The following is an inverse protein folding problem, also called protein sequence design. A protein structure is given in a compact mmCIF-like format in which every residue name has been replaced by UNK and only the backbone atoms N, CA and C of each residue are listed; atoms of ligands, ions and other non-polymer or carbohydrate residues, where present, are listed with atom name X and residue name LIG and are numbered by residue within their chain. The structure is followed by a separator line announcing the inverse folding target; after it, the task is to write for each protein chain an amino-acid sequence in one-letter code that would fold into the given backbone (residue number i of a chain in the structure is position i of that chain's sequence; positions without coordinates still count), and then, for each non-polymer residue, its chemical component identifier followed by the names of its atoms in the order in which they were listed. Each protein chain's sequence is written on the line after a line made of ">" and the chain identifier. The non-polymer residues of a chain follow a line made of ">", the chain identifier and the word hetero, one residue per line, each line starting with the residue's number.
data_IF_587813798486
#
_entry.id   IF_587813798486
#
_cell.length_a   1.000
_cell.length_b   1.000
_cell.length_c   1.000
_cell.angle_alpha   90.00
_cell.angle_beta   90.00
_cell.angle_gamma   90.00
#
_symmetry.space_group_name_H-M   'P 1'
#
loop_
_entity.id
_entity.type
_entity.pdbx_description
1 polymer ?
#
# COMPACT_ATOMS: atom_id res chain seq x y z
N UNK A 1 0.11 -10.21 15.99
CA UNK A 1 0.61 -10.54 16.65
C UNK A 1 2.29 -10.09 16.92
N UNK A 2 2.30 -9.11 16.57
CA UNK A 2 3.49 -8.08 16.45
C UNK A 2 4.67 -8.88 15.68
N UNK A 3 4.57 -9.45 15.39
CA UNK A 3 5.77 -9.84 14.62
C UNK A 3 6.84 -8.73 13.90
N UNK A 4 8.32 -9.20 13.71
CA UNK A 4 9.01 -8.22 13.27
C UNK A 4 8.62 -8.15 11.48
N UNK A 5 8.89 -7.52 10.78
CA UNK A 5 8.49 -7.66 9.54
C UNK A 5 9.93 -7.60 8.71
N UNK A 6 10.48 -8.73 7.86
CA UNK A 6 11.74 -8.58 7.49
C UNK A 6 11.99 -8.67 5.60
N UNK A 7 12.06 -7.43 5.39
CA UNK A 7 12.37 -7.47 4.02
C UNK A 7 13.42 -7.81 3.17
N UNK A 8 14.15 -8.38 2.50
CA UNK A 8 15.02 -9.56 1.88
C UNK A 8 15.07 -9.47 0.43
N UNK A 9 14.22 -8.41 -0.66
CA UNK A 9 14.13 -8.47 -1.48
C UNK A 9 14.54 -6.50 -1.91
N UNK A 10 15.41 -6.42 -3.18
CA UNK A 10 15.33 -5.13 -3.91
C UNK A 10 13.91 -5.25 -4.90
N UNK A 11 13.70 -4.50 -5.40
CA UNK A 11 12.46 -4.16 -6.07
C UNK A 11 12.94 -4.87 -7.35
N UNK A 12 13.88 -5.73 -7.42
CA UNK A 12 13.99 -6.64 -8.85
C UNK A 12 13.83 -8.43 -8.27
N UNK A 13 13.27 -8.10 -6.59
CA UNK A 13 13.39 -9.84 -6.54
C UNK A 13 14.88 -10.41 -6.68
N UNK A 14 15.88 -9.49 -5.80
CA UNK A 14 17.15 -9.64 -6.29
C UNK A 14 17.08 -9.97 -4.39
N UNK A 15 18.21 -11.15 -3.68
CA UNK A 15 18.05 -10.72 -2.40
C UNK A 15 19.30 -9.71 -1.56
N UNK A 16 18.94 -8.71 -1.05
CA UNK A 16 19.59 -7.57 -0.59
C UNK A 16 20.72 -8.10 0.17
N UNK A 17 22.17 -7.55 0.00
CA UNK A 17 23.23 -7.35 0.77
C UNK A 17 22.98 -7.42 2.28
N UNK A 18 21.79 -6.29 2.59
CA UNK A 18 21.90 -6.10 4.13
C UNK A 18 20.13 -6.68 4.21
N UNK A 19 20.02 -7.74 5.08
CA UNK A 19 18.52 -7.53 5.43
C UNK A 19 17.78 -6.62 6.35
N UNK A 20 16.54 -5.58 6.12
CA UNK A 20 16.01 -5.04 6.79
C UNK A 20 14.64 -5.61 7.54
N UNK A 21 15.06 -5.39 8.75
CA UNK A 21 14.21 -5.68 9.85
C UNK A 21 13.66 -4.66 10.60
N UNK A 22 11.91 -4.54 10.54
CA UNK A 22 11.07 -3.75 10.77
C UNK A 22 10.46 -3.96 12.25
N UNK A 23 10.56 -3.78 13.34
CA UNK A 23 10.34 -4.12 14.64
C UNK A 23 9.15 -3.46 15.41
N UNK A 24 9.42 -2.24 14.83
CA UNK A 24 8.55 -0.75 15.01
C UNK A 24 8.18 -0.02 13.53
N UNK A 25 6.73 0.09 12.74
CA UNK A 25 6.50 0.06 11.55
C UNK A 25 6.29 1.47 11.99
N UNK A 26 6.05 2.36 12.64
CA UNK A 26 6.10 3.66 13.02
C UNK A 26 7.39 4.64 12.81
N UNK A 27 8.54 4.08 13.50
CA UNK A 27 9.81 4.64 13.36
C UNK A 27 10.24 4.37 11.73
N UNK A 28 9.91 3.61 11.00
CA UNK A 28 10.27 2.94 9.93
C UNK A 28 11.93 3.23 9.74
N UNK A 29 12.74 2.67 10.69
CA UNK A 29 13.77 2.94 10.74
C UNK A 29 14.27 1.18 11.07
N UNK A 30 14.61 0.63 9.68
CA UNK A 30 14.95 -0.81 9.90
C UNK A 30 16.25 -1.42 10.87
N UNK A 31 16.42 -2.48 11.51
CA UNK A 31 17.80 -2.99 12.00
C UNK A 31 18.28 -3.44 11.16
N UNK A 32 19.43 -3.69 10.31
CA UNK A 32 20.24 -4.29 9.75
C UNK A 32 20.78 -5.22 9.92
N UNK A 33 20.81 -6.19 9.04
CA UNK A 33 21.43 -7.41 9.20
C UNK A 33 21.88 -8.24 8.27
N UNK A 34 23.37 -8.54 7.94
CA UNK A 34 24.02 -8.50 6.93
C UNK A 34 23.62 -10.28 6.30
N UNK A 35 23.39 -10.39 5.24
CA UNK A 35 23.03 -11.43 4.09
C UNK A 35 24.23 -12.31 4.19
N UNK A 36 24.08 -13.59 3.95
CA UNK A 36 25.26 -14.52 3.78
C UNK A 36 25.56 -14.21 2.24
N UNK A 37 27.23 -14.23 2.28
CA UNK A 37 27.68 -14.04 0.63
C UNK A 37 27.05 -14.27 -0.21
N UNK A 38 26.61 -15.62 0.03
CA UNK A 38 26.19 -17.00 -0.82
C UNK A 38 25.24 -16.27 -1.42
N UNK A 39 24.45 -15.70 -0.69
CA UNK A 39 22.99 -15.15 -1.72
C UNK A 39 22.68 -14.16 -1.46
N UNK A 40 23.56 -13.17 -0.89
CA UNK A 40 23.20 -11.41 -1.54
C UNK A 40 23.38 -11.38 -3.01
N UNK A 41 22.77 -10.82 -3.87
CA UNK A 41 22.49 -10.14 -4.94
C UNK A 41 21.81 -11.27 -6.03
N UNK A 42 21.71 -12.85 -5.15
CA UNK A 42 20.74 -13.60 -6.02
C UNK A 42 19.39 -13.38 -6.18
N UNK A 43 19.08 -13.22 -7.47
CA UNK A 43 17.61 -13.42 -7.61
C UNK A 43 17.07 -14.92 -7.16
N UNK A 44 15.31 -14.35 -6.54
CA UNK A 44 14.93 -15.22 -5.89
C UNK A 44 14.64 -16.38 -6.17
N UNK A 45 14.46 -16.87 -7.18
CA UNK A 45 14.82 -18.66 -7.99
C UNK A 45 16.16 -18.89 -7.39
N UNK A 46 16.33 -18.42 -8.18
CA UNK A 46 17.98 -18.91 -7.55
C UNK A 46 18.51 -18.88 -6.49
N UNK A 47 18.18 -18.17 -5.79
CA UNK A 47 18.85 -18.12 -3.85
C UNK A 47 17.81 -19.59 -3.42
N UNK A 48 16.63 -19.47 -3.52
CA UNK A 48 15.97 -21.27 -3.44
C UNK A 48 16.41 -21.97 -3.72
N UNK A 49 17.22 -22.22 -4.99
CA UNK A 49 17.46 -23.30 -5.48
C UNK A 49 18.36 -23.64 -4.82
N UNK A 50 19.68 -22.23 -4.62
CA UNK A 50 20.45 -23.20 -3.85
C UNK A 50 20.51 -22.78 -2.06
N UNK A 51 19.44 -22.56 -1.56
CA UNK A 51 19.34 -22.65 -0.32
C UNK A 51 18.59 -23.73 -0.46
N UNK A 52 17.81 -24.63 -1.17
CA UNK A 52 17.54 -25.90 -1.47
C UNK A 52 18.54 -27.27 -1.23
N UNK A 53 19.88 -26.80 -2.14
CA UNK A 53 21.33 -27.82 -2.52
C UNK A 53 21.60 -27.77 -1.04
N UNK A 54 21.60 -26.75 -0.47
CA UNK A 54 22.65 -26.47 0.48
C UNK A 54 22.01 -27.16 1.90
N UNK A 55 21.04 -27.08 2.04
CA UNK A 55 19.99 -27.95 3.15
C UNK A 55 20.29 -29.24 3.37
N UNK A 56 20.21 -30.33 1.92
CA UNK A 56 20.42 -31.37 1.11
C UNK A 56 21.88 -31.33 1.93
N UNK A 57 23.11 -30.68 1.35
CA UNK A 57 24.50 -31.20 1.43
C UNK A 57 24.75 -31.24 3.18
N UNK A 58 23.91 -30.28 3.90
CA UNK A 58 24.24 -29.77 5.35
C UNK A 58 23.03 -31.19 6.22
N UNK A 59 22.19 -31.58 5.72
CA UNK A 59 21.35 -32.47 5.97
C UNK A 59 20.44 -32.03 6.67
N UNK A 60 19.82 -30.86 6.58
CA UNK A 60 18.73 -30.49 6.94
C UNK A 60 17.38 -30.11 6.41
N UNK A 61 17.45 -30.88 5.08
CA UNK A 61 16.31 -30.82 4.34
C UNK A 61 16.02 -31.96 4.95
N UNK A 62 14.55 -32.20 5.19
CA UNK A 62 13.80 -33.89 5.41
C UNK A 62 13.80 -34.49 4.19
N UNK A 63 12.57 -33.47 3.84
CA UNK A 63 12.14 -34.27 2.38
C UNK A 63 11.35 -32.82 1.50
N UNK A 64 11.51 -33.12 0.42
CA UNK A 64 10.51 -31.96 -0.65
C UNK A 64 9.29 -33.42 -1.40
N UNK A 65 8.15 -32.28 -0.94
CA UNK A 65 6.64 -32.85 -1.04
C UNK A 65 6.16 -32.08 -2.07
N UNK A 66 5.74 -32.69 -3.35
CA UNK A 66 4.65 -31.55 -4.30
C UNK A 66 3.58 -31.19 -3.26
N UNK A 67 3.10 -30.09 -3.69
CA UNK A 67 2.38 -29.22 -2.50
C UNK A 67 1.65 -28.02 -3.35
N UNK A 68 -0.01 -28.11 -3.97
CA UNK A 68 -0.82 -27.35 -4.51
C UNK A 68 -0.70 -25.74 -4.06
N UNK A 69 -0.03 -24.96 -4.78
CA UNK A 69 0.10 -23.67 -3.86
C UNK A 69 -0.82 -22.70 -5.04
N UNK A 70 -1.58 -21.34 -4.67
CA UNK A 70 -2.07 -20.63 -5.43
C UNK A 70 -0.99 -19.57 -5.12
N UNK A 71 -0.38 -19.20 -5.93
CA UNK A 71 0.69 -18.49 -6.78
C UNK A 71 0.20 -17.05 -7.10
N UNK A 72 0.17 -15.83 -6.24
CA UNK A 72 -0.03 -14.28 -6.98
C UNK A 72 1.19 -14.29 -8.25
N UNK A 73 -0.05 -13.73 -9.24
CA UNK A 73 1.14 -13.42 -10.29
C UNK A 73 0.40 -12.24 -11.11
N UNK A 74 1.47 -11.53 -11.93
CA UNK A 74 0.67 -10.14 -12.17
C UNK A 74 0.02 -10.71 -13.27
N UNK A 75 -1.25 -9.92 -13.64
CA UNK A 75 -2.30 -9.97 -14.84
C UNK A 75 -2.22 -10.30 -16.02
N UNK A 76 -1.25 -9.42 -16.36
CA UNK A 76 -0.97 -9.45 -18.07
C UNK A 76 0.55 -9.27 -18.18
N UNK A 77 1.95 -9.98 -16.78
CA UNK A 77 3.07 -10.50 -17.21
C UNK A 77 2.88 -11.66 -16.48
N UNK A 78 2.14 -12.28 -16.30
CA UNK A 78 1.77 -13.48 -15.32
C UNK A 78 3.24 -14.06 -15.21
N UNK A 79 4.11 -12.69 -14.90
CA UNK A 79 5.42 -13.26 -13.81
C UNK A 79 4.40 -13.12 -12.08
N UNK A 80 5.69 -14.40 -11.21
CA UNK A 80 5.06 -14.22 -9.83
C UNK A 80 5.76 -12.79 -9.24
N UNK A 81 4.60 -12.33 -8.36
CA UNK A 81 4.90 -11.63 -7.41
C UNK A 81 5.42 -11.49 -6.00
N UNK A 82 6.01 -11.00 -5.78
CA UNK A 82 5.99 -11.01 -4.10
C UNK A 82 5.76 -9.84 -3.37
N UNK A 83 5.43 -10.65 -2.06
CA UNK A 83 4.54 -9.09 -0.95
C UNK A 83 5.91 -8.25 -0.88
N UNK A 84 5.56 -7.06 -1.48
CA UNK A 84 6.39 -5.78 -0.90
C UNK A 84 6.24 -4.44 -0.12
N UNK A 85 6.83 -4.10 0.57
CA UNK A 85 6.34 -3.46 1.32
C UNK A 85 6.89 -2.09 0.94
N UNK A 86 5.65 -1.02 0.93
CA UNK A 86 5.90 0.27 0.27
C UNK A 86 4.64 1.27 0.91
N UNK A 87 5.23 2.55 1.25
CA UNK A 87 4.38 4.01 1.97
C UNK A 87 3.05 3.63 0.80
N UNK A 88 2.18 3.79 1.15
CA UNK A 88 0.74 3.61 0.80
C UNK A 88 -0.14 4.84 1.24
N UNK A 89 -0.96 5.70 0.33
CA UNK A 89 -2.27 6.42 0.83
C UNK A 89 -3.47 6.05 1.56
N UNK A 90 -3.69 6.30 2.77
CA UNK A 90 -4.93 5.46 3.03
C UNK A 90 -5.77 6.74 3.45
N UNK A 91 -7.53 6.72 3.46
CA UNK A 91 -8.11 7.61 3.83
C UNK A 91 -8.69 6.49 4.87
N UNK A 92 -8.46 7.41 6.54
CA UNK A 92 -9.26 7.15 7.44
C UNK A 92 -10.84 7.30 7.94
N UNK A 93 -11.40 6.09 7.17
CA UNK A 93 -12.95 5.65 7.41
C UNK A 93 -13.56 6.25 9.18
N UNK A 94 -12.51 5.59 9.58
CA UNK A 94 -13.97 5.65 11.34
C UNK A 94 -14.38 6.99 11.25
N UNK A 95 -13.44 8.29 11.25
CA UNK A 95 -14.16 9.84 11.27
C UNK A 95 -15.00 9.53 10.13
N UNK A 96 -15.01 9.23 9.20
CA UNK A 96 -16.01 9.31 8.29
C UNK A 96 -17.53 8.75 8.04
N UNK A 97 -17.20 7.53 8.54
CA UNK A 97 -18.45 6.11 8.69
C UNK A 97 -19.19 6.41 9.88
N UNK A 98 -19.17 7.34 11.14
CA UNK A 98 -19.63 7.35 12.45
C UNK A 98 -20.86 8.39 11.93
N UNK A 99 -20.52 9.71 11.48
CA UNK A 99 -21.44 10.17 10.74
C UNK A 99 -22.66 9.72 9.77
N UNK A 100 -22.07 8.74 9.02
CA UNK A 100 -22.99 8.33 8.27
C UNK A 100 -23.62 7.31 8.72
N UNK A 101 -23.21 6.14 9.79
CA UNK A 101 -24.18 5.52 10.25
C UNK A 101 -25.43 6.22 11.14
N UNK A 102 -24.63 7.45 11.72
CA UNK A 102 -25.65 7.83 12.68
C UNK A 102 -27.06 8.43 11.87
N UNK A 103 -26.73 8.85 10.82
CA UNK A 103 -27.47 9.55 9.78
C UNK A 103 -28.72 8.68 9.23
N UNK A 104 -28.35 7.06 9.56
CA UNK A 104 -29.00 6.51 9.18
C UNK A 104 -29.86 5.63 9.94
N UNK A 105 -29.53 5.74 11.32
CA UNK A 105 -29.84 4.85 13.09
C UNK A 105 -31.35 6.24 13.20
N UNK A 106 -30.45 7.38 13.22
CA UNK A 106 -31.87 8.54 13.27
C UNK A 106 -32.74 9.49 12.18
N UNK A 107 -32.26 8.34 11.18
CA UNK A 107 -33.38 8.54 10.28
C UNK A 107 -33.33 9.53 9.21
N UNK A 108 -32.19 9.86 9.40
CA UNK A 108 -31.68 11.13 8.34
C UNK A 108 -31.33 11.13 6.70
N UNK A 109 -31.67 9.29 6.64
CA UNK A 109 -31.15 8.70 5.68
C UNK A 109 -32.24 7.17 6.11
N UNK A 110 -32.99 7.20 4.85
CA UNK A 110 -33.44 5.52 4.95
C UNK A 110 -33.67 5.18 3.45
N UNK A 111 -33.31 3.85 3.79
CA UNK A 111 -33.14 2.30 2.81
C UNK A 111 -34.79 2.20 1.64
N UNK A 112 -34.91 2.29 1.06
CA UNK A 112 -35.62 1.69 0.16
C UNK A 112 -35.74 1.15 -0.80
N UNK A 113 -35.92 -0.49 -0.65
CA UNK A 113 -36.35 -0.80 0.31
C UNK A 113 -35.59 -1.20 1.60
N UNK A 114 -36.40 -0.97 2.72
CA UNK A 114 -35.46 -0.94 4.22
C UNK A 114 -34.67 -2.05 4.78
N UNK A 115 -34.74 -3.12 3.64
CA UNK A 115 -33.93 -4.53 4.04
C UNK A 115 -32.37 -4.49 4.01
N UNK A 116 -32.34 -3.24 2.79
CA UNK A 116 -30.85 -2.89 2.65
C UNK A 116 -29.83 -2.19 3.64
N UNK A 117 -30.79 -2.13 4.51
CA UNK A 117 -30.24 -1.18 5.73
C UNK A 117 -29.84 -1.61 6.48
N UNK A 118 -29.51 -3.11 6.64
CA UNK A 118 -29.10 -3.88 7.45
C UNK A 118 -27.90 -4.43 6.92
N UNK A 119 -27.40 -4.44 5.32
CA UNK A 119 -26.26 -4.59 4.70
C UNK A 119 -25.69 -3.44 4.77
N UNK A 120 -25.89 -2.38 4.64
CA UNK A 120 -25.24 -1.23 5.23
C UNK A 120 -24.34 -0.90 5.89
N UNK A 121 -25.42 -1.15 7.19
CA UNK A 121 -24.81 -0.92 8.72
C UNK A 121 -23.81 -2.53 9.00
N UNK A 122 -23.67 -3.84 8.53
CA UNK A 122 -23.36 -4.79 8.92
C UNK A 122 -21.62 -4.41 7.75
N UNK A 123 -21.48 -3.68 6.63
CA UNK A 123 -20.55 -3.33 6.53
C UNK A 123 -19.72 -1.75 7.09
N UNK A 124 -20.68 -0.77 7.27
CA UNK A 124 -20.42 0.29 8.31
C UNK A 124 -19.88 0.02 9.41
N UNK A 125 -19.87 -1.00 9.74
CA UNK A 125 -19.65 -1.23 11.73
C UNK A 125 -18.39 -1.65 11.46
N UNK A 126 -17.98 -2.78 10.53
CA UNK A 126 -16.91 -3.22 10.63
C UNK A 126 -15.85 -2.54 9.21
N UNK A 127 -15.82 -1.41 9.04
CA UNK A 127 -15.68 -0.93 8.10
C UNK A 127 -14.15 -0.80 8.31
N UNK A 128 -12.90 -0.73 7.04
CA UNK A 128 -11.12 -0.73 7.30
C UNK A 128 -11.04 0.54 6.68
N UNK A 129 -9.72 1.28 6.99
CA UNK A 129 -9.44 2.13 6.20
C UNK A 129 -8.75 2.03 5.12
N UNK A 130 -9.46 2.35 3.89
CA UNK A 130 -8.88 2.55 2.47
C UNK A 130 -8.00 2.79 2.03
N UNK A 131 -7.00 1.91 1.12
CA UNK A 131 -5.83 2.60 0.39
C UNK A 131 -6.32 2.76 -1.30
N UNK A 132 -6.19 4.24 -1.10
CA UNK A 132 -6.34 4.64 -2.16
C UNK A 132 -5.36 4.89 -3.76
N UNK A 133 -4.35 4.93 -2.86
CA UNK A 133 -2.71 4.61 -3.79
C UNK A 133 -2.33 3.72 -4.39
N UNK A 134 -2.73 3.66 -6.03
CA UNK A 134 -1.91 2.47 -7.23
C UNK A 134 -0.73 2.81 -8.02
N UNK A 135 0.05 1.79 -7.98
CA UNK A 135 1.01 2.00 -9.18
C UNK A 135 0.73 1.90 -10.24
N UNK A 136 -0.03 2.60 -10.53
CA UNK A 136 -0.17 2.69 -12.19
C UNK A 136 0.47 3.73 -12.86
N UNK A 137 0.71 3.16 -14.68
CA UNK A 137 1.36 4.52 -15.32
C UNK A 137 0.66 5.36 -15.70
N UNK A 138 -1.28 5.09 -15.18
CA UNK A 138 -2.34 5.97 -15.83
C UNK A 138 -2.69 6.11 -14.83
N UNK A 139 -3.83 7.42 -14.32
CA UNK A 139 -4.62 7.74 -13.60
C UNK A 139 -4.33 9.24 -13.40
N UNK A 140 -5.23 9.70 -12.56
CA UNK A 140 -5.49 10.92 -11.27
C UNK A 140 -4.03 10.47 -10.43
N UNK A 141 -2.84 11.50 -10.56
CA UNK A 141 -1.66 11.52 -10.20
C UNK A 141 -2.37 12.09 -8.46
N UNK A 142 -2.00 11.36 -7.15
CA UNK A 142 -1.89 11.87 -5.88
C UNK A 142 -1.19 12.92 -6.13
N UNK A 143 -2.24 13.98 -5.42
CA UNK A 143 -2.42 15.18 -5.04
C UNK A 143 -0.86 15.94 -4.24
N UNK A 144 0.25 15.36 -4.04
CA UNK A 144 1.13 15.34 -2.72
C UNK A 144 2.52 15.49 -3.02
N UNK A 145 3.21 16.05 -2.70
CA UNK A 145 4.62 16.58 -3.20
C UNK A 145 5.96 16.18 -2.33
N UNK A 146 7.25 15.82 -2.29
CA UNK A 146 7.59 15.69 -1.05
C UNK A 146 9.09 16.74 -1.77
N UNK A 147 9.83 16.83 -0.62
CA UNK A 147 11.07 17.54 -0.86
C UNK A 147 12.10 15.99 -0.40
N UNK A 148 13.33 16.74 -0.57
CA UNK A 148 14.64 15.84 -0.26
C UNK A 148 14.71 15.13 0.85
N UNK A 149 13.79 15.62 2.17
CA UNK A 149 14.16 15.21 3.29
C UNK A 149 13.14 15.19 3.34
N UNK A 150 12.12 14.17 2.21
CA UNK A 150 10.94 13.77 2.90
C UNK A 150 9.60 13.97 2.98
N UNK A 151 9.67 15.64 3.07
CA UNK A 151 8.97 16.01 4.18
C UNK A 151 7.51 16.17 2.75
N UNK A 152 5.87 15.94 3.58
CA UNK A 152 4.68 15.96 2.50
C UNK A 152 3.88 17.13 2.21
N UNK A 153 4.07 17.63 1.16
CA UNK A 153 2.84 18.77 1.05
C UNK A 153 1.69 18.47 0.00
N UNK A 154 0.51 18.68 0.41
CA UNK A 154 -0.65 18.33 -0.01
C UNK A 154 -1.36 19.74 -0.61
N UNK A 155 -1.78 19.63 -2.34
CA UNK A 155 -2.25 20.80 -2.74
C UNK A 155 -2.95 20.33 -4.50
N UNK A 156 -3.67 20.46 -5.21
CA UNK A 156 -3.96 20.42 -6.51
C UNK A 156 -2.99 20.27 -7.57
N UNK A 157 -1.71 21.82 -7.00
CA UNK A 157 -0.53 21.34 -8.14
C UNK A 157 0.51 22.37 -7.22
N UNK A 158 1.75 22.03 -7.99
CA UNK A 158 3.07 22.84 -7.50
C UNK A 158 2.94 24.28 -6.96
N UNK A 159 2.21 24.85 -7.41
CA UNK A 159 2.02 26.65 -7.54
C UNK A 159 1.43 26.62 -5.89
N UNK A 160 0.11 25.73 -5.65
CA UNK A 160 -0.66 25.88 -4.47
C UNK A 160 -0.28 25.30 -3.21
N UNK A 161 0.92 24.37 -3.25
CA UNK A 161 1.73 23.58 -2.75
C UNK A 161 2.86 24.81 -2.08
N UNK A 162 3.60 25.12 -3.04
CA UNK A 162 4.53 26.68 -3.08
C UNK A 162 3.79 27.48 -2.20
N UNK A 163 2.45 27.93 -2.38
CA UNK A 163 1.50 29.13 -1.93
C UNK A 163 1.14 28.83 -0.34
N UNK A 164 0.97 27.66 -0.51
CA UNK A 164 -0.06 26.98 1.54
C UNK A 164 1.03 26.94 2.10
N UNK A 165 1.93 26.52 1.89
CA UNK A 165 3.28 26.11 2.73
C UNK A 165 4.23 26.99 2.78
N UNK A 166 4.16 28.08 1.93
CA UNK A 166 5.52 28.94 2.29
C UNK A 166 6.72 28.62 1.52
N UNK A 167 6.80 27.66 0.79
CA UNK A 167 7.90 27.19 -0.07
C UNK A 167 8.97 27.81 -0.81
N UNK A 168 10.47 28.10 -0.62
CA UNK A 168 11.24 28.66 -1.78
C UNK A 168 10.74 28.15 -3.10
N UNK A 169 11.05 28.66 -4.19
CA UNK A 169 11.27 28.67 -5.60
C UNK A 169 12.41 27.99 -6.04
N UNK A 170 13.07 28.03 -5.13
CA UNK A 170 14.51 26.68 -5.32
C UNK A 170 14.40 25.62 -4.89
N UNK A 171 13.30 25.29 -3.86
CA UNK A 171 13.54 23.81 -3.29
C UNK A 171 12.40 22.95 -4.29
N UNK A 172 13.58 21.95 -4.77
CA UNK A 172 13.31 20.96 -5.43
C UNK A 172 12.10 19.75 -4.90
N UNK A 173 10.84 20.04 -5.77
CA UNK A 173 9.63 19.36 -4.75
C UNK A 173 9.33 17.78 -6.45
N UNK A 174 8.70 17.09 -5.41
CA UNK A 174 8.49 15.97 -6.52
C UNK A 174 7.15 15.23 -6.10
N UNK A 175 6.41 14.98 -7.19
CA UNK A 175 4.97 14.86 -7.11
C UNK A 175 4.74 13.43 -6.78
N UNK A 176 4.31 12.89 -6.25
CA UNK A 176 3.71 11.60 -5.95
C UNK A 176 3.64 10.82 -7.18
N UNK A 177 4.27 9.49 -7.23
CA UNK A 177 4.39 8.66 -8.66
C UNK A 177 2.96 8.12 -8.90
N UNK A 178 2.34 7.79 -7.23
CA UNK A 178 1.18 6.77 -7.42
C UNK A 178 -0.26 7.56 -8.20
N UNK A 179 -0.79 6.89 -8.32
CA UNK A 179 -2.59 7.51 -9.09
C UNK A 179 -3.53 7.01 -7.76
N UNK A 180 -4.67 7.74 -7.59
CA UNK A 180 -5.99 7.30 -7.05
C UNK A 180 -6.48 5.82 -8.06
N UNK A 181 -6.97 5.54 -6.65
CA UNK A 181 -8.12 4.35 -6.97
C UNK A 181 -9.15 4.58 -8.10
N UNK A 182 -9.49 3.92 -8.76
CA UNK A 182 -10.51 4.40 -10.04
C UNK A 182 -11.97 4.94 -8.76
N UNK A 183 -12.34 3.86 -8.18
CA UNK A 183 -13.22 4.34 -6.78
C UNK A 183 -13.56 5.13 -6.05
N UNK A 184 -12.13 5.86 -5.80
CA UNK A 184 -12.38 7.25 -5.70
C UNK A 184 -12.73 8.11 -5.94
N UNK A 185 -12.46 8.12 -7.52
CA UNK A 185 -12.79 9.28 -8.32
C UNK A 185 -14.63 8.19 -8.81
N UNK A 186 -14.85 8.17 -8.89
CA UNK A 186 -16.42 7.26 -8.96
C UNK A 186 -17.18 7.53 -7.84
N UNK A 187 -16.54 7.49 -6.38
CA UNK A 187 -17.29 7.94 -5.24
C UNK A 187 -17.53 9.24 -5.46
N UNK A 188 -16.73 9.92 -5.97
CA UNK A 188 -16.72 11.74 -6.22
C UNK A 188 -18.06 11.74 -7.62
N UNK A 189 -18.59 11.21 -8.22
CA UNK A 189 -19.41 11.32 -9.17
C UNK A 189 -20.24 11.72 -8.61
N UNK A 190 -21.34 11.16 -8.12
CA UNK A 190 -23.02 11.58 -7.14
C UNK A 190 -23.45 12.71 -6.56
N UNK A 191 -22.04 13.80 -6.55
CA UNK A 191 -22.40 15.20 -6.51
C UNK A 191 -21.45 15.79 -6.81
N UNK A 192 -20.49 15.64 -7.61
CA UNK A 192 -19.72 16.24 -8.55
C UNK A 192 -20.41 16.58 -9.72
N UNK A 193 -20.93 16.05 -10.48
CA UNK A 193 -21.60 16.29 -11.40
C UNK A 193 -22.67 16.85 -11.12
N UNK A 194 -23.12 17.13 -10.03
CA UNK A 194 -24.29 18.41 -9.46
C UNK A 194 -24.15 19.64 -9.05
N UNK A 195 -23.09 20.00 -9.58
CA UNK A 195 -22.50 20.99 -9.06
C UNK A 195 -22.69 21.40 -8.21
N UNK A 196 -22.46 20.48 -6.82
CA UNK A 196 -22.63 20.90 -5.54
C UNK A 196 -21.13 21.03 -5.26
N UNK A 197 -21.31 22.10 -4.41
CA UNK A 197 -20.19 23.38 -3.80
C UNK A 197 -19.46 22.68 -2.70
N UNK A 198 -20.37 22.34 -1.70
CA UNK A 198 -20.17 22.31 -0.22
C UNK A 198 -21.39 22.96 0.41
#
# INVERSE_FOLDING_TARGET
>A
HNLPMINIFDSSAHILPEMQIFTDLQTKEPQLETTPSEYAGLERFAARKKMVEQSEAEGWLEEIKPHDLKVPKGDRSNTIVEPWLTDQWYVSIEKLAKPAIEAVEDGRTEFVPAQYKNMYMAWMRDIQDWCISRQLWWGHRIPAWYDDEGNIYVGRDEAEVRQKYHLADSLALRQDSDVLDTWFSSALWTFSTLDWTG
#
